data_IF_908109714396
#
_entry.id   IF_908109714396
#
_cell.length_a   1.000
_cell.length_b   1.000
_cell.length_c   1.000
_cell.angle_alpha   90.00
_cell.angle_beta   90.00
_cell.angle_gamma   90.00
#
_symmetry.space_group_name_H-M   'P 1'
#
loop_
_entity.id
_entity.type
_entity.pdbx_description
1 polymer ?
#
# COMPACT_ATOMS: atom_id res chain seq x y z
N UNK A 1 14.26 8.61 -6.75
CA UNK A 1 13.50 7.37 -6.01
C UNK A 1 12.98 7.99 -4.67
N UNK A 2 12.51 7.57 -3.99
CA UNK A 2 11.83 7.84 -2.86
C UNK A 2 11.44 6.53 -2.18
N UNK A 3 11.73 5.83 -0.64
CA UNK A 3 11.11 5.31 -0.29
C UNK A 3 9.81 5.95 0.44
N UNK A 4 8.91 4.99 0.01
CA UNK A 4 7.66 5.28 1.35
C UNK A 4 6.51 3.93 1.89
N UNK A 5 6.67 4.01 3.29
CA UNK A 5 5.62 3.46 3.40
C UNK A 5 4.02 3.22 3.60
N UNK A 6 3.11 2.46 3.32
CA UNK A 6 2.08 1.91 3.01
C UNK A 6 1.50 1.43 3.89
N UNK A 7 0.55 1.80 4.58
CA UNK A 7 -0.56 1.33 5.13
C UNK A 7 -2.18 0.92 4.75
N UNK A 8 -2.24 -0.18 4.36
CA UNK A 8 -3.64 -0.60 3.78
C UNK A 8 -4.56 -1.84 4.52
N UNK A 9 -5.30 -1.47 3.95
CA UNK A 9 -6.58 -2.85 4.35
C UNK A 9 -6.87 -3.97 3.38
N UNK A 10 -6.64 -5.12 3.58
CA UNK A 10 -6.86 -6.71 2.68
C UNK A 10 -8.61 -6.54 3.27
N UNK A 11 -9.11 -7.06 2.07
CA UNK A 11 -10.78 -7.86 2.57
C UNK A 11 -10.60 -9.06 1.79
N UNK A 12 -11.62 -9.96 2.61
CA UNK A 12 -12.10 -11.05 2.07
C UNK A 12 -13.34 -11.07 0.82
N UNK A 13 -13.70 -11.41 0.33
CA UNK A 13 -14.86 -11.35 -0.18
C UNK A 13 -16.12 -11.86 0.94
N UNK A 14 -17.32 -11.16 0.82
CA UNK A 14 -18.10 -11.39 1.87
C UNK A 14 -18.11 -10.49 3.13
N UNK A 15 -17.45 -9.81 3.05
CA UNK A 15 -16.81 -8.50 3.80
C UNK A 15 -16.54 -8.81 5.67
N UNK A 16 -16.86 -10.07 6.01
CA UNK A 16 -16.66 -10.31 7.36
C UNK A 16 -15.09 -10.24 7.88
N UNK A 17 -14.19 -10.01 6.88
CA UNK A 17 -13.06 -10.67 7.57
C UNK A 17 -12.27 -9.26 6.74
N UNK A 18 -11.16 -8.81 7.74
CA UNK A 18 -10.38 -7.85 7.26
C UNK A 18 -8.88 -7.87 7.63
N UNK A 19 -7.93 -7.76 7.29
CA UNK A 19 -6.64 -7.69 8.12
C UNK A 19 -5.72 -6.28 7.65
N UNK A 20 -5.33 -5.47 8.58
CA UNK A 20 -4.24 -4.39 8.11
C UNK A 20 -3.02 -4.70 8.09
N UNK A 21 -2.61 -4.24 7.31
CA UNK A 21 -0.70 -4.44 6.79
C UNK A 21 -0.15 -3.10 6.36
N UNK A 22 1.50 -3.40 6.06
CA UNK A 22 2.39 -2.50 5.87
C UNK A 22 3.03 -3.18 5.22
N UNK A 23 3.71 -1.75 4.23
CA UNK A 23 4.55 -2.59 2.98
C UNK A 23 5.54 -0.82 2.63
N UNK A 24 6.82 -1.15 2.78
CA UNK A 24 7.53 0.08 2.00
C UNK A 24 7.60 -0.46 0.60
N UNK A 25 7.56 0.37 -0.20
CA UNK A 25 7.86 0.63 -1.85
C UNK A 25 8.36 1.73 -2.06
N UNK A 26 9.94 1.18 -3.12
CA UNK A 26 10.62 2.07 -3.45
C UNK A 26 9.98 2.46 -4.98
N UNK A 27 9.53 3.76 -4.98
CA UNK A 27 9.15 4.93 -5.99
C UNK A 27 9.30 6.12 -6.92
N UNK A 28 9.17 6.45 -7.36
CA UNK A 28 9.67 7.76 -8.30
C UNK A 28 9.68 9.60 -7.29
N UNK A 29 9.92 9.99 -7.43
CA UNK A 29 9.83 10.80 -6.18
C UNK A 29 8.62 11.68 -6.32
N UNK A 30 7.92 11.74 -8.07
CA UNK A 30 6.77 12.42 -8.10
C UNK A 30 5.49 11.31 -7.87
N UNK A 31 5.53 10.10 -7.54
CA UNK A 31 4.40 8.83 -7.40
C UNK A 31 4.64 9.41 -5.66
N UNK A 32 5.75 9.51 -5.18
CA UNK A 32 6.08 9.76 -3.74
C UNK A 32 5.35 10.57 -3.10
N UNK A 33 5.12 11.98 -3.76
CA UNK A 33 4.34 13.18 -3.19
C UNK A 33 2.97 13.04 -3.51
N UNK A 34 2.79 12.12 -4.77
CA UNK A 34 1.06 11.91 -4.80
C UNK A 34 0.97 11.38 -3.63
N UNK A 35 1.57 10.49 -3.12
CA UNK A 35 1.23 9.43 -2.31
C UNK A 35 0.96 9.60 -0.79
N UNK A 36 2.53 10.82 -0.97
CA UNK A 36 2.00 11.31 1.02
C UNK A 36 1.39 12.71 0.70
N UNK A 37 0.40 13.39 -0.08
CA UNK A 37 -0.78 14.33 -0.23
C UNK A 37 -2.11 13.46 -0.23
N UNK A 38 -2.18 11.97 -0.06
CA UNK A 38 -3.06 10.87 0.19
C UNK A 38 -3.24 10.66 -1.38
N UNK A 39 -2.72 10.58 -2.15
CA UNK A 39 -3.52 10.56 -3.53
C UNK A 39 -3.30 9.29 -4.36
N UNK A 40 -4.55 8.40 -4.76
CA UNK A 40 -4.15 7.06 -5.21
C UNK A 40 -3.42 6.95 -6.33
N UNK A 41 -2.42 6.19 -6.53
CA UNK A 41 -1.57 6.08 -7.26
C UNK A 41 -1.89 4.72 -8.14
N UNK A 42 -2.54 4.48 -9.51
CA UNK A 42 -2.95 3.18 -10.08
C UNK A 42 -1.98 2.42 -9.78
N UNK A 43 -0.51 2.62 -10.30
CA UNK A 43 0.35 1.41 -10.45
C UNK A 43 0.50 0.81 -8.76
N UNK A 44 0.40 1.71 -7.66
CA UNK A 44 0.73 1.27 -6.16
C UNK A 44 -0.72 0.44 -6.13
N UNK A 45 -1.36 0.84 -5.97
CA UNK A 45 -2.69 0.41 -5.49
C UNK A 45 -3.27 -1.44 -6.71
N UNK A 46 -2.32 -1.06 -7.86
CA UNK A 46 -2.44 -2.49 -8.62
C UNK A 46 -1.79 -3.18 -8.03
N UNK A 47 -0.21 -2.68 -7.33
CA UNK A 47 0.60 -3.70 -6.31
C UNK A 47 -0.16 -4.29 -5.24
N UNK A 48 -0.70 -3.26 -4.41
CA UNK A 48 -1.18 -3.94 -3.29
C UNK A 48 -2.37 -4.90 -3.39
N UNK A 49 -3.10 -4.17 -4.65
CA UNK A 49 -4.18 -5.67 -4.74
C UNK A 49 -3.47 -7.54 -5.20
N UNK A 50 -2.13 -7.17 -5.86
CA UNK A 50 -1.55 -8.46 -6.15
C UNK A 50 -1.02 -9.24 -5.04
N UNK A 51 -0.54 -8.38 -4.06
CA UNK A 51 -0.12 -9.10 -2.68
C UNK A 51 -1.54 -9.45 -1.78
N UNK A 52 -2.24 -9.07 -2.01
CA UNK A 52 -3.77 -9.39 -0.79
C UNK A 52 -4.08 -10.74 -1.60
N UNK A 53 -4.05 -10.42 -3.42
CA UNK A 53 -4.36 -11.62 -3.94
C UNK A 53 -3.61 -13.06 -3.24
N UNK A 54 -2.35 -12.69 -3.67
CA UNK A 54 -1.36 -13.76 -3.31
C UNK A 54 -1.47 -14.35 -1.44
N UNK A 55 -1.84 -13.49 -0.43
CA UNK A 55 -2.28 -13.94 0.47
C UNK A 55 -3.67 -14.85 0.92
N UNK A 56 -4.31 -14.71 -0.22
CA UNK A 56 -5.62 -15.62 -0.06
C UNK A 56 -7.04 -14.18 0.20
N UNK A 57 -6.63 -12.79 0.40
CA UNK A 57 -7.43 -11.67 0.08
C UNK A 57 -7.93 -11.25 -1.07
N UNK A 58 -9.02 -11.93 -1.65
CA UNK A 58 -9.70 -11.70 -2.82
C UNK A 58 -11.29 -10.70 -2.81
N UNK A 59 -11.58 -10.00 -2.09
CA UNK A 59 -12.11 -8.63 -1.82
C UNK A 59 -11.35 -7.31 -1.64
N UNK A 60 -10.13 -7.69 -2.19
CA UNK A 60 -9.06 -6.45 -2.69
C UNK A 60 -8.19 -5.88 -1.44
N UNK A 61 -7.88 -4.77 -2.05
CA UNK A 61 -6.38 -4.28 -0.61
C UNK A 61 -7.07 -2.66 -1.09
N UNK A 62 -7.20 -2.18 0.11
CA UNK A 62 -7.27 -0.73 0.27
C UNK A 62 -6.46 -0.27 0.70
N UNK A 63 -6.02 1.24 -0.01
CA UNK A 63 -4.53 1.89 0.51
C UNK A 63 -5.05 2.95 1.58
N UNK A 64 -4.93 2.70 3.19
CA UNK A 64 -5.60 3.60 3.85
C UNK A 64 -4.59 4.91 3.80
N UNK A 65 -3.14 4.54 4.13
CA UNK A 65 -2.49 6.35 4.57
C UNK A 65 -0.59 5.72 3.89
N UNK A 66 -0.30 6.73 3.96
CA UNK A 66 1.20 6.59 3.32
C UNK A 66 2.03 7.79 3.89
N UNK A 67 3.19 6.90 4.53
CA UNK A 67 4.26 8.20 5.23
C UNK A 67 5.45 7.85 4.86
N UNK A 68 6.65 9.00 5.12
CA UNK A 68 8.03 8.63 4.68
C UNK A 68 8.63 7.35 5.31
N UNK A 69 9.29 6.64 4.47
CA UNK A 69 9.67 5.46 4.99
C UNK A 69 10.93 5.98 5.65
N UNK A 70 11.29 5.76 7.11
CA UNK A 70 12.28 6.29 7.83
C UNK A 70 13.58 5.20 6.92
N UNK A 71 14.68 5.55 6.85
CA UNK A 71 15.78 5.13 6.09
C UNK A 71 16.30 5.14 7.75
N UNK A 72 16.53 3.80 8.69
CA UNK A 72 16.90 3.14 9.78
C UNK A 72 18.33 3.24 9.11
N UNK A 73 18.69 4.17 9.70
CA UNK A 73 20.87 4.68 9.67
C UNK A 73 21.49 3.18 10.80
N UNK A 74 21.40 2.25 10.04
CA UNK A 74 21.95 1.27 10.77
C UNK A 74 23.24 1.01 10.65
#
# INVERSE_FOLDING_TARGET
MKKVRLKYEMKRSGGADSAIGHTDVLVTDSIAEQLLEGRKVGKVVCYLIAMASIQGYDGGCFLLDAEPAEENVA
#
